data_IF_424288899439
#
_entry.id   IF_424288899439
#
_cell.length_a   1.000
_cell.length_b   1.000
_cell.length_c   1.000
_cell.angle_alpha   90.00
_cell.angle_beta   90.00
_cell.angle_gamma   90.00
#
_symmetry.space_group_name_H-M   'P 1'
#
loop_
_entity.id
_entity.type
_entity.pdbx_description
1 polymer ?
#
# COMPACT_ATOMS: atom_id res chain seq x y z
N UNK A 1 -11.44 14.05 -19.20
CA UNK A 1 -10.59 15.12 -19.79
C UNK A 1 -9.27 15.41 -18.60
N UNK A 2 -7.99 15.27 -19.10
CA UNK A 2 -6.81 15.52 -18.76
C UNK A 2 -6.36 14.89 -17.80
N UNK A 3 -6.21 13.58 -18.22
CA UNK A 3 -5.08 13.16 -17.80
C UNK A 3 -3.67 13.67 -18.42
N UNK A 4 -3.16 15.02 -17.77
CA UNK A 4 -1.86 15.27 -17.68
C UNK A 4 -1.01 14.71 -16.84
N UNK A 5 -0.23 13.43 -17.22
CA UNK A 5 0.76 12.75 -16.89
C UNK A 5 2.21 13.67 -16.76
N UNK A 6 2.36 13.87 -15.52
CA UNK A 6 3.49 14.81 -15.22
C UNK A 6 4.11 14.12 -15.37
N UNK A 7 4.73 13.62 -16.19
CA UNK A 7 6.29 13.14 -16.79
C UNK A 7 7.83 14.11 -15.75
N UNK A 8 7.30 13.53 -14.64
CA UNK A 8 8.63 13.94 -13.55
C UNK A 8 9.94 13.11 -14.85
N UNK A 9 10.57 14.40 -15.27
CA UNK A 9 12.25 13.82 -15.81
C UNK A 9 13.10 13.88 -14.55
N UNK A 10 13.13 12.41 -14.39
CA UNK A 10 13.82 12.32 -13.20
C UNK A 10 15.12 11.33 -13.95
N UNK A 11 16.54 11.79 -13.04
CA UNK A 11 17.74 11.03 -13.47
C UNK A 11 17.37 9.07 -13.74
N UNK A 12 18.61 8.43 -14.04
CA UNK A 12 18.44 7.10 -13.73
C UNK A 12 18.90 6.90 -12.40
N UNK A 13 19.94 7.59 -11.91
CA UNK A 13 20.00 7.32 -10.61
C UNK A 13 18.70 7.78 -9.49
N UNK A 14 18.35 8.32 -9.74
CA UNK A 14 17.07 9.13 -9.44
C UNK A 14 16.05 8.09 -9.06
N UNK A 15 15.95 7.35 -10.39
CA UNK A 15 15.10 5.97 -10.64
C UNK A 15 15.27 4.87 -9.98
N UNK A 16 16.67 4.56 -9.54
CA UNK A 16 16.63 3.38 -8.95
C UNK A 16 16.84 3.59 -7.72
N UNK A 17 16.81 5.03 -7.10
CA UNK A 17 16.80 4.83 -5.67
C UNK A 17 15.61 4.82 -5.18
N UNK A 18 14.55 5.63 -5.75
CA UNK A 18 12.91 5.31 -5.98
C UNK A 18 12.29 4.17 -5.76
N UNK A 19 13.24 3.24 -6.87
CA UNK A 19 12.67 1.91 -6.88
C UNK A 19 13.46 0.83 -5.98
N UNK A 20 14.52 1.36 -5.44
CA UNK A 20 15.35 1.11 -4.34
C UNK A 20 14.28 0.83 -2.66
N UNK A 21 14.04 1.90 -2.41
CA UNK A 21 13.61 2.56 -1.19
C UNK A 21 11.93 2.16 -1.23
N UNK A 22 11.19 2.03 -2.48
CA UNK A 22 9.83 1.70 -2.74
C UNK A 22 10.13 -0.02 -2.49
N UNK A 23 10.69 -0.37 -3.30
CA UNK A 23 10.74 -2.26 -2.96
C UNK A 23 11.08 -2.35 -1.51
N UNK A 24 12.50 -1.75 -0.83
CA UNK A 24 13.06 -2.10 0.81
C UNK A 24 11.56 -1.86 1.49
N UNK A 25 10.71 -0.41 1.23
CA UNK A 25 9.68 -0.01 2.04
C UNK A 25 8.95 -1.20 1.57
N UNK A 26 8.13 -2.04 1.17
CA UNK A 26 7.27 -2.76 0.53
C UNK A 26 7.76 -4.52 0.70
N UNK A 27 8.78 -4.93 0.93
CA UNK A 27 9.93 -6.09 1.67
C UNK A 27 9.49 -5.81 2.80
N UNK A 28 9.78 -4.63 3.74
CA UNK A 28 10.07 -4.67 5.08
C UNK A 28 8.74 -5.16 5.93
N UNK A 29 7.88 -5.13 5.08
CA UNK A 29 6.34 -5.52 5.59
C UNK A 29 5.97 -6.96 6.37
N UNK A 30 7.47 -7.64 5.46
CA UNK A 30 7.82 -9.17 6.04
C UNK A 30 8.25 -9.74 6.82
N UNK A 31 8.13 -9.10 8.38
CA UNK A 31 8.80 -9.67 9.86
C UNK A 31 7.77 -10.17 10.00
N UNK A 32 7.88 -11.74 10.74
CA UNK A 32 6.62 -12.82 11.04
C UNK A 32 6.31 -11.99 12.38
N UNK A 33 6.85 -11.63 13.02
CA UNK A 33 6.73 -11.40 14.19
C UNK A 33 5.48 -10.64 14.99
N UNK A 34 5.29 -10.00 14.02
CA UNK A 34 4.21 -8.97 14.29
C UNK A 34 2.85 -8.69 13.39
N UNK A 35 2.17 -10.08 14.23
CA UNK A 35 0.87 -10.01 13.63
C UNK A 35 0.57 -8.61 13.21
N UNK A 36 0.35 -8.37 12.10
CA UNK A 36 -0.13 -7.31 11.33
C UNK A 36 -1.96 -7.21 12.03
N UNK A 37 -2.34 -7.17 12.88
CA UNK A 37 -3.80 -7.23 13.02
C UNK A 37 -4.74 -6.64 12.52
N UNK A 38 -3.74 -5.52 11.35
CA UNK A 38 -4.53 -4.53 10.19
C UNK A 38 -4.28 -5.31 9.33
N UNK A 39 -3.97 -6.63 8.98
CA UNK A 39 -3.70 -7.26 7.85
C UNK A 39 -4.78 -7.23 7.07
N UNK A 40 -4.93 -6.14 6.29
CA UNK A 40 -5.78 -6.17 4.83
C UNK A 40 -6.57 -7.39 4.23
N UNK A 41 -5.58 -8.38 4.48
CA UNK A 41 -5.47 -9.88 3.99
C UNK A 41 -6.20 -10.78 4.55
N UNK A 42 -6.42 -10.51 5.97
CA UNK A 42 -7.12 -11.16 6.57
C UNK A 42 -8.63 -10.62 6.89
N UNK A 43 -8.63 -9.27 6.55
CA UNK A 43 -9.90 -8.65 6.52
C UNK A 43 -10.82 -8.93 5.04
N UNK A 44 -9.91 -8.87 3.90
CA UNK A 44 -10.68 -9.51 3.07
C UNK A 44 -10.88 -10.85 2.73
N UNK A 45 -10.09 -11.44 3.22
CA UNK A 45 -10.39 -12.85 3.83
C UNK A 45 -11.57 -13.07 3.84
N UNK A 46 -11.65 -12.91 5.65
CA UNK A 46 -12.93 -12.65 6.07
C UNK A 46 -14.32 -12.12 5.65
N UNK A 47 -13.94 -11.11 4.39
CA UNK A 47 -15.51 -10.32 3.83
C UNK A 47 -15.98 -10.93 2.48
N UNK A 48 -14.53 -11.82 1.55
CA UNK A 48 -14.79 -12.72 0.98
C UNK A 48 -15.46 -13.85 0.68
N UNK A 49 -14.80 -14.26 1.83
CA UNK A 49 -15.38 -15.40 2.49
C UNK A 49 -17.27 -15.29 3.10
N UNK A 50 -17.66 -14.32 3.68
CA UNK A 50 -18.98 -13.83 4.02
C UNK A 50 -19.60 -13.42 2.60
N UNK A 51 -19.19 -13.01 2.30
CA UNK A 51 -19.82 -12.42 0.70
C UNK A 51 -20.22 -13.30 -0.18
N UNK A 52 -19.02 -14.59 -0.42
CA UNK A 52 -18.86 -15.54 -1.11
C UNK A 52 -20.05 -16.70 -0.75
N UNK A 53 -20.38 -16.70 0.37
CA UNK A 53 -20.93 -17.65 1.24
C UNK A 53 -22.15 -17.19 0.65
N UNK A 54 -22.73 -15.82 1.37
CA UNK A 54 -24.17 -15.94 0.86
C UNK A 54 -24.71 -15.57 -0.41
N UNK A 55 -23.82 -14.97 -1.30
CA UNK A 55 -23.85 -15.10 -2.65
C UNK A 55 -24.48 -16.09 -3.43
N UNK A 56 -23.53 -17.47 -2.91
CA UNK A 56 -23.48 -19.05 -3.90
C UNK A 56 -24.63 -19.80 -2.80
N UNK A 57 -24.92 -19.36 -1.74
CA UNK A 57 -26.27 -20.34 -1.01
C UNK A 57 -27.80 -19.65 -1.94
N UNK A 58 -27.73 -18.17 -1.76
CA UNK A 58 -28.90 -17.36 -2.65
C UNK A 58 -28.67 -17.43 -3.67
N UNK A 59 -27.99 -18.10 -4.64
CA UNK A 59 -27.78 -18.48 -5.91
C UNK A 59 -28.06 -19.95 -6.12
N UNK A 60 -27.70 -20.79 -5.10
CA UNK A 60 -28.24 -22.17 -5.19
C UNK A 60 -29.56 -22.67 -4.71
N UNK A 61 -29.84 -22.10 -3.59
CA UNK A 61 -31.44 -21.59 -3.57
C UNK A 61 -32.24 -21.47 -4.40
N UNK A 62 -32.24 -20.25 -5.50
CA UNK A 62 -33.01 -19.94 -6.08
C UNK A 62 -32.92 -20.52 -7.48
N UNK A 63 -31.94 -21.53 -7.78
CA UNK A 63 -32.03 -22.20 -8.82
C UNK A 63 -32.89 -22.93 -8.38
N UNK A 64 -32.48 -23.84 -6.98
CA UNK A 64 -33.57 -25.38 -6.69
C UNK A 64 -34.82 -25.04 -6.61
N UNK A 65 -35.11 -23.72 -6.14
CA UNK A 65 -36.40 -23.26 -6.01
C UNK A 65 -37.26 -23.41 -7.41
N UNK A 66 -36.29 -23.45 -8.55
CA UNK A 66 -37.46 -23.17 -9.82
C UNK A 66 -37.16 -25.02 -10.77
N UNK A 67 -36.80 -25.34 -9.98
CA UNK A 67 -37.60 -26.80 -10.37
C UNK A 67 -36.75 -27.49 -11.50
N UNK A 68 -35.00 -26.86 -11.47
CA UNK A 68 -34.07 -27.27 -12.16
C UNK A 68 -33.40 -28.60 -11.69
N UNK A 69 -32.93 -29.55 -12.84
CA UNK A 69 -32.21 -30.41 -11.97
C UNK A 69 -30.80 -30.16 -11.40
N UNK A 70 -30.72 -31.37 -10.75
CA UNK A 70 -29.85 -31.37 -9.38
C UNK A 70 -28.58 -31.08 -9.66
N UNK A 71 -27.98 -31.76 -11.07
CA UNK A 71 -26.93 -31.48 -11.68
C UNK A 71 -26.51 -30.24 -12.21
N UNK A 72 -27.66 -29.72 -12.36
CA UNK A 72 -27.48 -27.76 -12.83
C UNK A 72 -27.46 -26.96 -11.79
N UNK A 73 -27.81 -27.23 -10.95
CA UNK A 73 -27.44 -26.56 -9.43
C UNK A 73 -26.61 -27.00 -8.99
N UNK A 74 -25.81 -27.78 -9.00
CA UNK A 74 -24.45 -27.77 -8.56
C UNK A 74 -23.51 -27.66 -9.44
N UNK A 75 -23.66 -27.40 -10.60
CA UNK A 75 -23.10 -26.14 -11.58
C UNK A 75 -22.65 -25.27 -11.52
N UNK A 76 -23.98 -24.87 -11.43
CA UNK A 76 -24.10 -23.17 -11.16
C UNK A 76 -23.59 -22.54 -10.15
N UNK A 77 -23.66 -23.75 -8.82
CA UNK A 77 -22.78 -23.59 -7.62
C UNK A 77 -21.19 -23.27 -7.31
N UNK A 78 -20.76 -24.45 -8.19
CA UNK A 78 -19.19 -24.18 -8.48
C UNK A 78 -18.87 -23.43 -9.28
N UNK A 79 -19.79 -23.20 -10.41
CA UNK A 79 -19.46 -21.93 -11.75
C UNK A 79 -19.01 -20.56 -10.56
N UNK A 80 -20.16 -20.23 -9.99
CA UNK A 80 -20.32 -19.02 -9.02
C UNK A 80 -19.07 -18.85 -8.12
N UNK A 81 -18.79 -19.95 -7.62
CA UNK A 81 -17.58 -20.04 -6.66
C UNK A 81 -16.24 -19.48 -7.69
N UNK A 82 -15.95 -20.17 -8.23
CA UNK A 82 -14.83 -20.02 -9.22
C UNK A 82 -15.12 -18.62 -9.66
N UNK A 83 -16.15 -18.11 -10.35
CA UNK A 83 -16.04 -16.66 -10.89
C UNK A 83 -16.01 -15.75 -9.77
N UNK A 84 -16.52 -15.99 -8.39
CA UNK A 84 -16.66 -14.87 -7.46
C UNK A 84 -14.58 -15.03 -7.04
N UNK A 85 -14.17 -16.39 -7.05
CA UNK A 85 -12.96 -16.25 -6.33
C UNK A 85 -11.86 -15.41 -7.14
N UNK A 86 -12.08 -15.71 -8.84
CA UNK A 86 -11.67 -15.10 -9.52
C UNK A 86 -11.43 -13.69 -9.68
N UNK A 87 -13.04 -12.91 -9.70
CA UNK A 87 -13.23 -12.05 -9.33
C UNK A 87 -12.15 -10.91 -8.49
N UNK A 88 -12.64 -11.57 -7.22
CA UNK A 88 -12.11 -10.94 -5.52
C UNK A 88 -10.59 -10.94 -6.08
N UNK A 89 -9.74 -12.41 -6.77
CA UNK A 89 -8.29 -11.89 -6.75
C UNK A 89 -7.68 -11.31 -7.83
N UNK A 90 -8.51 -11.00 -8.66
CA UNK A 90 -8.66 -9.72 -9.80
C UNK A 90 -8.50 -8.19 -9.09
N UNK A 91 -9.22 -8.23 -8.20
CA UNK A 91 -9.83 -7.14 -7.38
C UNK A 91 -8.58 -7.02 -6.69
N UNK A 92 -8.20 -7.51 -5.90
CA UNK A 92 -6.82 -7.48 -4.73
C UNK A 92 -5.88 -7.23 -5.31
N UNK A 93 -5.37 -7.36 -7.02
CA UNK A 93 -4.31 -7.63 -7.50
C UNK A 93 -4.14 -6.02 -7.76
N UNK A 94 -5.20 -5.22 -8.81
CA UNK A 94 -5.27 -4.03 -9.17
C UNK A 94 -4.85 -3.36 -8.02
N UNK A 95 -5.80 -3.53 -7.22
CA UNK A 95 -5.51 -2.26 -5.92
C UNK A 95 -3.95 -2.60 -4.94
N UNK A 96 -3.92 -3.85 -4.92
CA UNK A 96 -2.29 -3.91 -4.64
C UNK A 96 -1.15 -2.93 -5.61
N UNK A 97 -1.95 -3.47 -6.68
CA UNK A 97 -1.16 -2.44 -8.16
C UNK A 97 -0.99 -1.27 -8.04
N UNK A 98 -2.54 -0.44 -7.61
CA UNK A 98 -2.85 1.13 -7.91
C UNK A 98 -2.02 1.64 -6.10
N UNK A 99 -1.73 0.86 -4.84
CA UNK A 99 -1.32 1.22 -4.00
C UNK A 99 0.45 1.44 -4.03
N UNK A 100 0.85 0.62 -4.77
CA UNK A 100 2.44 0.34 -4.92
C UNK A 100 3.04 1.42 -5.72
N UNK A 101 2.20 1.71 -7.18
CA UNK A 101 2.11 3.07 -7.74
C UNK A 101 1.71 4.34 -7.18
N UNK A 102 0.68 4.55 -6.35
CA UNK A 102 0.91 5.65 -5.25
C UNK A 102 1.94 5.71 -4.25
N UNK A 103 2.55 4.83 -3.82
CA UNK A 103 4.19 5.19 -2.99
C UNK A 103 4.99 5.31 -3.76
N UNK A 104 4.98 4.94 -5.39
CA UNK A 104 6.04 5.05 -6.22
C UNK A 104 6.14 6.65 -6.84
N UNK A 105 5.22 7.33 -6.56
CA UNK A 105 4.76 8.34 -7.09
C UNK A 105 4.77 9.14 -5.93
N UNK A 106 4.89 9.22 -4.81
CA UNK A 106 5.09 9.68 -3.23
C UNK A 106 6.58 9.97 -3.20
N UNK A 107 6.98 8.76 -3.08
CA UNK A 107 8.57 8.84 -2.96
C UNK A 107 9.57 9.83 -4.06
N UNK A 108 8.99 9.75 -4.66
CA UNK A 108 9.39 10.00 -6.64
C UNK A 108 9.44 11.68 -6.07
N UNK A 109 8.38 12.18 -5.20
CA UNK A 109 7.64 13.67 -5.27
C UNK A 109 8.81 14.13 -4.18
N UNK A 110 8.53 13.26 -2.95
CA UNK A 110 9.72 13.71 -1.68
C UNK A 110 10.98 13.82 -2.23
N UNK A 111 11.59 12.78 -2.76
CA UNK A 111 13.33 13.27 -3.43
C UNK A 111 13.13 14.25 -4.47
N UNK A 112 12.34 15.05 -4.80
CA UNK A 112 12.39 16.02 -5.44
C UNK A 112 12.43 17.06 -4.27
N UNK A 113 11.58 16.80 -3.22
CA UNK A 113 11.70 17.78 -2.71
C UNK A 113 12.57 18.81 -1.65
N UNK A 114 13.32 17.04 -1.30
CA UNK A 114 14.50 17.11 -0.41
C UNK A 114 15.84 17.50 -1.75
N UNK A 115 15.60 17.55 -2.63
CA UNK A 115 16.89 18.27 -3.39
C UNK A 115 16.49 19.43 -3.64
N UNK A 116 15.00 20.23 -3.82
CA UNK A 116 14.91 21.78 -4.30
C UNK A 116 14.45 22.55 -2.67
N UNK A 117 13.92 22.02 -1.88
CA UNK A 117 14.46 22.75 -0.26
C UNK A 117 14.70 22.03 0.77
N UNK A 118 15.93 21.32 0.71
CA UNK A 118 16.36 20.82 1.69
C UNK A 118 16.34 21.41 3.03
N UNK A 119 16.81 22.82 3.37
CA UNK A 119 16.02 23.48 4.34
C UNK A 119 14.57 23.32 4.83
N UNK A 120 13.82 23.48 4.16
CA UNK A 120 12.40 23.26 4.21
C UNK A 120 12.30 22.07 5.11
N UNK A 121 12.94 21.02 4.65
CA UNK A 121 12.58 19.54 4.61
C UNK A 121 13.37 19.10 5.60
N UNK A 122 14.58 19.85 6.21
CA UNK A 122 15.28 19.33 7.44
C UNK A 122 14.41 20.13 8.73
N UNK A 123 13.66 21.20 8.56
CA UNK A 123 12.76 21.94 9.09
C UNK A 123 11.86 21.27 9.79
N UNK A 124 11.06 20.40 8.29
CA UNK A 124 10.02 19.64 8.91
C UNK A 124 9.87 18.24 9.38
N UNK A 125 10.61 17.59 8.87
CA UNK A 125 11.51 16.34 9.76
C UNK A 125 12.23 16.81 11.44
N UNK A 126 12.86 17.79 11.56
CA UNK A 126 12.79 18.24 12.95
C UNK A 126 11.83 18.87 13.89
N UNK A 127 10.80 19.07 12.75
CA UNK A 127 9.12 18.95 13.62
C UNK A 127 8.36 17.82 13.87
N UNK A 128 8.61 16.61 13.18
CA UNK A 128 8.11 15.59 13.28
C UNK A 128 8.94 14.85 14.25
N UNK A 129 10.04 14.78 14.27
CA UNK A 129 10.67 14.27 15.65
C UNK A 129 10.32 15.79 17.00
N UNK A 130 10.02 16.49 17.34
CA UNK A 130 9.61 17.15 18.12
C UNK A 130 8.33 16.41 18.62
N UNK A 131 7.67 15.79 17.58
CA UNK A 131 6.08 15.64 18.11
C UNK A 131 5.99 13.94 18.73
N UNK A 132 7.48 13.85 18.27
CA UNK A 132 7.85 11.98 19.41
C UNK A 132 8.56 12.40 20.21
N UNK A 133 8.47 13.90 20.91
CA UNK A 133 9.35 14.29 22.42
C UNK A 133 10.71 14.46 22.22
N UNK A 134 11.21 14.99 21.52
CA UNK A 134 12.14 15.11 21.20
C UNK A 134 12.19 16.61 21.83
N UNK A 135 13.49 17.30 22.44
CA UNK A 135 13.81 18.70 22.69
C UNK A 135 14.19 19.49 21.18
N UNK A 136 14.21 20.58 20.94
CA UNK A 136 14.08 21.69 19.81
C UNK A 136 15.72 21.02 19.62
N UNK A 137 17.00 21.47 20.25
CA UNK A 137 18.28 20.92 19.77
C UNK A 137 18.61 19.30 19.69
N UNK A 138 17.80 18.17 20.32
CA UNK A 138 17.97 17.01 19.75
C UNK A 138 17.17 17.05 18.28
N UNK A 139 16.32 17.51 18.34
CA UNK A 139 15.59 17.07 16.51
C UNK A 139 16.57 17.74 15.71
N UNK A 140 16.68 18.61 15.94
CA UNK A 140 17.47 19.81 14.58
C UNK A 140 18.50 18.86 14.43
N UNK A 141 19.24 18.48 15.47
CA UNK A 141 20.67 17.75 15.52
C UNK A 141 20.32 16.12 14.41
N UNK A 142 19.48 15.85 14.63
CA UNK A 142 19.11 14.31 14.47
C UNK A 142 18.40 14.62 12.83
N UNK A 143 17.10 15.83 12.84
CA UNK A 143 17.33 15.96 11.33
C UNK A 143 18.41 16.13 10.08
N UNK A 144 18.90 16.95 10.89
CA UNK A 144 20.33 17.25 9.68
C UNK A 144 21.02 16.27 9.70
N UNK A 145 21.28 15.30 10.50
CA UNK A 145 22.22 14.09 10.52
C UNK A 145 21.57 13.20 9.27
N UNK A 146 20.33 12.48 9.15
CA UNK A 146 19.85 12.20 8.55
C UNK A 146 19.57 12.71 7.13
N UNK A 147 19.40 14.24 6.90
CA UNK A 147 20.03 14.75 5.64
C UNK A 147 20.93 14.94 5.21
N UNK A 148 22.38 14.15 5.39
CA UNK A 148 23.45 13.70 4.57
C UNK A 148 23.49 13.10 3.62
N UNK A 149 22.55 12.01 4.03
CA UNK A 149 22.08 10.64 2.85
C UNK A 149 21.19 10.73 2.42
N UNK A 150 21.10 11.50 1.43
CA UNK A 150 20.16 11.24 0.50
C UNK A 150 18.83 10.37 0.76
N UNK A 151 19.39 8.95 0.46
CA UNK A 151 18.90 7.99 0.25
C UNK A 151 18.10 7.64 1.94
N UNK A 152 18.77 7.81 2.63
CA UNK A 152 18.54 7.29 4.49
C UNK A 152 17.40 8.66 4.75
N UNK A 153 17.60 9.79 4.12
CA UNK A 153 16.18 10.78 4.27
C UNK A 153 15.03 10.70 3.81
N UNK A 154 15.17 10.25 2.34
CA UNK A 154 13.72 9.61 1.40
C UNK A 154 12.91 8.60 2.50
N UNK A 155 13.82 7.71 3.24
CA UNK A 155 13.33 6.30 3.98
C UNK A 155 13.14 6.94 5.04
N UNK A 156 13.31 8.18 5.95
CA UNK A 156 12.62 8.61 6.69
C UNK A 156 11.37 9.41 6.56
N UNK A 157 11.86 10.45 5.98
CA UNK A 157 10.79 11.13 5.47
C UNK A 157 9.69 10.39 4.78
N UNK A 158 9.70 9.42 4.00
CA UNK A 158 8.48 8.38 3.99
C UNK A 158 7.93 7.43 5.00
N UNK A 159 8.38 7.44 6.38
CA UNK A 159 8.27 6.73 7.08
C UNK A 159 7.18 7.77 7.93
N UNK A 160 7.63 8.62 8.59
CA UNK A 160 7.20 9.80 9.15
C UNK A 160 5.95 10.63 8.65
N UNK A 161 5.78 10.58 6.97
CA UNK A 161 4.91 11.64 6.85
C UNK A 161 3.36 10.57 6.47
N UNK A 162 4.03 9.17 5.58
CA UNK A 162 2.86 8.31 5.20
C UNK A 162 2.65 7.41 6.34
N UNK A 163 3.53 7.49 7.67
CA UNK A 163 2.90 6.45 8.75
C UNK A 163 3.69 4.64 8.09
N UNK A 164 4.24 4.81 7.30
CA UNK A 164 4.75 3.74 7.43
C UNK A 164 6.11 2.96 8.28
N UNK A 165 5.49 3.24 9.62
CA UNK A 165 5.71 2.25 10.90
C UNK A 165 5.72 1.28 10.61
N UNK A 166 6.68 0.29 11.13
CA UNK A 166 6.70 -0.78 11.77
C UNK A 166 5.94 -0.85 12.58
N UNK A 167 4.44 -1.50 12.31
CA UNK A 167 3.29 -2.09 13.21
C UNK A 167 4.16 -3.34 13.74
#
# INVERSE_FOLDING_TARGET
>A
MCHQAISVSMSTRDRTIVEVVAKKTLEHEGHPDHRALAGGSARAGVFGFSDGLVSNVSLIIGFAASGVDASAVRLAGIAAAVAGAASMAAGEWVSISAQNDLVEREMALELRELKLHPEAETSELAAMYRQHGMSRDQAAISAAEVMRDPERAVIVHAREEFGLTRA
#
